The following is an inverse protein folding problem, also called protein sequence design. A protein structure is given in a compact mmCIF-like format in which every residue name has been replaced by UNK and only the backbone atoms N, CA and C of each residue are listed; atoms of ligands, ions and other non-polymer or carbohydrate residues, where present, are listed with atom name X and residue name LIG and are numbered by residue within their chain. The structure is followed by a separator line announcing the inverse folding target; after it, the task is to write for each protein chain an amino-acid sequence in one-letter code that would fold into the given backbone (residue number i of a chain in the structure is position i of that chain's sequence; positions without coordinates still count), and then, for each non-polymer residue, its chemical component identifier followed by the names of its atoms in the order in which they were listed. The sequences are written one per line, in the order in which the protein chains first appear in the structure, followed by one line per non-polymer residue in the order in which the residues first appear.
data_IF_168842916216
#
_entry.id   IF_168842916216
#
_cell.length_a   1.000
_cell.length_b   1.000
_cell.length_c   1.000
_cell.angle_alpha   90.00
_cell.angle_beta   90.00
_cell.angle_gamma   90.00
#
_symmetry.space_group_name_H-M   'P 1'
#
loop_
_entity.id
_entity.type
_entity.pdbx_description
1 polymer ?
#
# COMPACT_ATOMS: atom_id res chain seq x y z
N UNK A 1 22.46 0.61 -3.68
CA UNK A 1 22.05 0.80 -5.26
C UNK A 1 21.40 2.18 -4.91
N UNK A 2 21.35 2.79 -6.04
CA UNK A 2 20.13 4.04 -6.53
C UNK A 2 18.71 3.01 -6.91
N UNK A 3 17.94 3.76 -6.44
CA UNK A 3 16.71 3.07 -7.60
C UNK A 3 16.67 3.83 -8.79
N UNK A 4 15.62 3.01 -9.45
CA UNK A 4 15.55 3.73 -10.98
C UNK A 4 13.71 4.49 -11.31
N UNK A 5 14.30 5.38 -11.88
CA UNK A 5 13.43 6.30 -12.09
C UNK A 5 12.01 5.27 -13.24
N UNK A 6 10.78 5.88 -13.52
CA UNK A 6 9.77 5.47 -14.72
C UNK A 6 10.32 5.78 -16.13
N UNK A 7 11.08 6.74 -16.15
CA UNK A 7 11.75 7.02 -17.08
C UNK A 7 13.16 6.66 -17.16
N UNK A 8 13.66 5.45 -16.24
CA UNK A 8 14.91 4.88 -16.69
C UNK A 8 14.52 3.62 -17.20
N UNK A 9 15.68 2.70 -17.88
CA UNK A 9 15.80 1.65 -18.37
C UNK A 9 15.56 1.10 -17.15
N UNK A 10 14.34 0.00 -16.97
CA UNK A 10 14.64 -0.99 -15.96
C UNK A 10 15.22 -2.08 -15.82
N UNK A 11 15.90 -2.42 -14.54
CA UNK A 11 16.94 -3.36 -14.90
C UNK A 11 16.23 -4.87 -14.72
N UNK A 12 16.98 -5.92 -15.52
CA UNK A 12 16.45 -7.17 -15.61
C UNK A 12 16.45 -7.87 -14.37
N UNK A 13 16.00 -7.40 -13.43
CA UNK A 13 15.18 -8.20 -11.93
C UNK A 13 14.25 -9.48 -12.36
N UNK A 14 14.81 -10.70 -11.86
CA UNK A 14 14.42 -12.18 -12.15
C UNK A 14 14.04 -12.02 -13.35
N UNK A 15 14.88 -11.75 -13.89
CA UNK A 15 14.64 -11.96 -16.16
C UNK A 15 15.62 -13.26 -15.71
N UNK A 16 15.99 -13.94 -16.53
CA UNK A 16 16.36 -15.10 -17.35
C UNK A 16 15.77 -16.44 -15.96
N UNK A 17 17.21 -17.95 -16.59
CA UNK A 17 17.19 -18.75 -15.68
C UNK A 17 18.53 -19.67 -16.19
N UNK A 18 19.56 -19.28 -14.23
CA UNK A 18 18.77 -18.96 -13.41
C UNK A 18 19.00 -17.04 -13.59
N UNK A 19 17.90 -16.46 -13.00
CA UNK A 19 17.85 -14.90 -12.78
C UNK A 19 19.71 -14.26 -12.10
N UNK A 20 20.40 -13.20 -12.78
CA UNK A 20 21.23 -12.88 -12.18
C UNK A 20 20.96 -11.81 -11.73
N UNK A 21 19.61 -11.13 -11.18
CA UNK A 21 19.72 -10.09 -9.94
C UNK A 21 18.34 -10.38 -9.36
N UNK A 22 18.60 -11.14 -8.24
CA UNK A 22 17.30 -11.28 -7.66
C UNK A 22 17.62 -10.32 -6.08
N UNK A 23 16.57 -10.34 -5.83
CA UNK A 23 15.94 -9.32 -4.57
C UNK A 23 16.57 -10.00 -3.38
N UNK A 24 17.37 -9.67 -2.63
CA UNK A 24 17.81 -10.01 -1.01
C UNK A 24 16.88 -10.22 -0.43
N UNK A 25 16.80 -11.26 0.23
CA UNK A 25 15.69 -11.81 1.48
C UNK A 25 15.59 -10.67 2.29
N UNK A 26 16.25 -9.69 3.05
CA UNK A 26 16.97 -8.39 4.04
C UNK A 26 15.88 -7.58 3.54
N UNK A 27 16.55 -7.29 2.17
CA UNK A 27 16.36 -6.05 1.19
C UNK A 27 15.44 -5.69 0.05
N UNK A 28 14.59 -6.78 0.18
CA UNK A 28 13.63 -6.76 -0.99
C UNK A 28 12.64 -5.51 -0.90
N UNK A 29 12.72 -4.85 0.40
CA UNK A 29 11.77 -3.65 0.10
C UNK A 29 12.41 -2.39 0.36
N UNK A 30 13.89 -2.23 0.05
CA UNK A 30 14.28 -0.78 -0.22
C UNK A 30 15.20 -0.82 -1.67
N UNK A 31 15.16 0.05 -1.85
CA UNK A 31 15.99 0.22 -3.28
C UNK A 31 17.06 -0.54 -3.77
N UNK A 32 17.12 -0.79 -4.76
CA UNK A 32 16.16 -0.92 -5.86
C UNK A 32 15.01 -1.80 -6.24
N UNK A 33 15.13 -2.84 -4.98
CA UNK A 33 14.26 -3.96 -5.58
C UNK A 33 13.00 -3.91 -5.06
N UNK A 34 12.67 -2.71 -4.33
CA UNK A 34 11.41 -2.53 -3.94
C UNK A 34 10.34 -2.28 -5.28
N UNK A 35 10.98 -1.51 -6.31
CA UNK A 35 10.61 -1.51 -7.64
C UNK A 35 9.84 -2.55 -8.01
N UNK A 36 10.56 -3.65 -8.15
CA UNK A 36 9.92 -5.13 -8.75
C UNK A 36 9.01 -5.76 -7.30
N UNK A 37 9.65 -5.61 -6.52
CA UNK A 37 9.08 -6.13 -5.12
C UNK A 37 8.19 -6.16 -5.06
N UNK A 38 7.05 -4.73 -4.72
CA UNK A 38 6.23 -4.38 -4.28
C UNK A 38 5.37 -4.96 -5.19
N UNK A 39 5.16 -5.13 -6.54
CA UNK A 39 4.19 -5.56 -7.63
C UNK A 39 4.38 -7.05 -7.38
N UNK A 40 5.60 -8.04 -7.43
CA UNK A 40 5.78 -9.12 -7.32
C UNK A 40 5.82 -10.25 -5.61
N UNK A 41 5.10 -9.68 -4.62
CA UNK A 41 5.16 -10.11 -3.40
C UNK A 41 4.78 -11.62 -3.41
N UNK A 42 3.78 -12.35 -3.73
CA UNK A 42 3.28 -13.59 -3.44
C UNK A 42 4.11 -14.04 -4.47
N UNK A 43 5.64 -13.96 -5.07
CA UNK A 43 6.01 -14.44 -6.03
C UNK A 43 7.03 -15.13 -5.33
N UNK A 44 7.50 -14.40 -3.94
CA UNK A 44 8.37 -15.13 -2.72
C UNK A 44 7.93 -14.85 -1.49
N UNK A 45 6.78 -13.97 -0.86
CA UNK A 45 6.70 -14.18 0.42
C UNK A 45 4.99 -15.29 0.31
N UNK A 46 4.96 -15.81 1.36
CA UNK A 46 3.87 -16.52 1.69
C UNK A 46 2.35 -15.30 1.56
N UNK A 47 1.45 -15.59 0.77
CA UNK A 47 0.55 -14.82 1.06
C UNK A 47 -0.88 -15.53 1.10
N UNK A 48 -2.21 -14.71 1.35
CA UNK A 48 -3.65 -15.86 1.41
C UNK A 48 -4.23 -14.63 0.41
N UNK A 49 -5.14 -15.47 -0.21
CA UNK A 49 -6.04 -14.36 -1.62
C UNK A 49 -6.93 -13.98 -0.30
N UNK A 50 -7.08 -12.52 -0.52
CA UNK A 50 -8.22 -11.85 -0.20
C UNK A 50 -9.24 -11.87 -1.55
N UNK A 51 -10.11 -13.06 -1.60
CA UNK A 51 -11.02 -13.09 -2.87
C UNK A 51 -11.99 -12.27 -3.04
N UNK A 52 -12.33 -11.78 -4.06
CA UNK A 52 -12.95 -10.54 -4.53
C UNK A 52 -14.55 -10.78 -4.60
N UNK A 53 -14.79 -12.05 -4.67
CA UNK A 53 -15.95 -13.12 -4.89
C UNK A 53 -16.42 -13.06 -6.40
N UNK A 54 -17.44 -13.66 -6.71
CA UNK A 54 -17.71 -14.21 -7.93
C UNK A 54 -18.75 -13.22 -9.03
N UNK A 55 -19.59 -11.98 -8.25
CA UNK A 55 -20.14 -10.85 -8.06
C UNK A 55 -19.61 -10.20 -9.09
N UNK A 56 -20.72 -9.29 -9.58
CA UNK A 56 -20.50 -8.41 -10.94
C UNK A 56 -19.73 -7.23 -10.38
N UNK A 57 -18.52 -6.83 -11.47
CA UNK A 57 -17.24 -5.98 -10.83
C UNK A 57 -18.19 -4.26 -11.11
N UNK A 58 -18.48 -4.03 -10.21
CA UNK A 58 -18.76 -1.79 -10.83
C UNK A 58 -17.46 -1.55 -11.50
N UNK A 59 -17.95 -1.09 -12.76
CA UNK A 59 -17.06 -0.43 -13.32
C UNK A 59 -17.30 1.00 -13.21
N UNK A 60 -16.15 2.06 -13.05
CA UNK A 60 -16.16 3.04 -13.31
C UNK A 60 -16.50 3.54 -14.37
N UNK A 61 -17.06 4.60 -14.26
CA UNK A 61 -17.42 5.54 -15.52
C UNK A 61 -15.96 5.84 -15.67
N UNK A 62 -16.02 6.53 -16.87
CA UNK A 62 -14.73 7.29 -17.10
C UNK A 62 -15.07 9.45 -18.11
N UNK A 63 -14.13 9.75 -17.39
CA UNK A 63 -14.46 11.20 -17.81
C UNK A 63 -12.68 11.62 -17.23
N UNK A 64 -12.23 11.38 -18.41
CA UNK A 64 -10.57 11.76 -18.20
C UNK A 64 -10.55 12.92 -18.90
N UNK A 65 -9.37 13.95 -18.12
CA UNK A 65 -8.42 14.85 -18.52
C UNK A 65 -6.92 14.77 -18.18
N UNK A 66 -7.06 15.19 -19.35
CA UNK A 66 -5.23 14.57 -19.45
C UNK A 66 -4.35 15.59 -18.13
N UNK A 67 -3.85 14.71 -17.39
CA UNK A 67 -3.20 15.89 -15.82
C UNK A 67 -1.71 15.88 -16.57
N UNK A 68 -0.80 15.48 -17.07
CA UNK A 68 0.23 14.88 -17.11
C UNK A 68 1.13 16.24 -17.43
N UNK A 69 0.75 17.61 -17.76
CA UNK A 69 1.02 18.85 -18.07
C UNK A 69 0.38 19.77 -16.83
N UNK A 70 -0.26 19.51 -15.85
CA UNK A 70 -0.30 20.01 -14.58
C UNK A 70 0.79 20.60 -13.80
N UNK A 71 0.63 22.13 -13.55
CA UNK A 71 2.00 22.27 -12.76
C UNK A 71 1.93 21.74 -11.52
N UNK A 72 3.18 21.31 -10.62
CA UNK A 72 2.88 21.27 -9.31
C UNK A 72 4.43 21.59 -9.00
N UNK A 73 4.90 21.02 -7.91
CA UNK A 73 6.01 21.43 -7.35
C UNK A 73 6.70 19.55 -7.04
N UNK A 74 7.90 19.90 -7.31
CA UNK A 74 8.49 18.31 -6.55
C UNK A 74 8.85 18.13 -5.21
N UNK A 75 9.11 17.29 -4.93
CA UNK A 75 9.75 16.88 -3.25
C UNK A 75 10.31 18.17 -3.01
N UNK A 76 11.05 18.65 -3.36
CA UNK A 76 12.46 19.73 -3.15
C UNK A 76 11.49 21.24 -2.92
N UNK A 77 10.27 21.47 -3.86
CA UNK A 77 9.67 22.52 -3.48
C UNK A 77 9.93 23.80 -5.18
N UNK A 78 10.27 22.63 -5.61
CA UNK A 78 10.71 23.08 -7.57
C UNK A 78 9.61 23.48 -8.60
N UNK A 79 9.62 23.93 -8.92
CA UNK A 79 8.33 23.55 -10.26
C UNK A 79 8.50 22.52 -11.26
N UNK A 80 7.27 21.97 -11.25
CA UNK A 80 7.38 20.65 -12.37
C UNK A 80 6.12 20.33 -12.82
N UNK A 81 5.63 19.47 -13.18
CA UNK A 81 4.64 18.98 -13.70
C UNK A 81 4.15 17.98 -13.10
N UNK A 82 2.86 17.21 -13.36
CA UNK A 82 2.31 16.37 -12.85
C UNK A 82 3.04 15.03 -13.21
N UNK A 83 3.44 14.74 -14.26
CA UNK A 83 4.18 13.73 -15.07
C UNK A 83 5.72 12.94 -14.28
N UNK A 84 6.23 14.50 -14.19
CA UNK A 84 7.68 14.94 -13.78
C UNK A 84 7.67 14.79 -12.19
N UNK A 85 6.46 15.07 -11.92
CA UNK A 85 6.48 14.54 -9.73
C UNK A 85 5.99 12.92 -10.33
N UNK A 86 5.68 12.74 -10.61
CA UNK A 86 5.52 10.79 -10.76
C UNK A 86 6.29 10.42 -10.88
N UNK A 87 7.60 10.43 -11.99
CA UNK A 87 8.23 9.88 -12.27
C UNK A 87 9.65 10.51 -11.24
N UNK A 88 10.07 11.03 -10.46
CA UNK A 88 10.33 11.74 -9.54
C UNK A 88 10.41 11.02 -8.17
N UNK A 89 8.74 10.82 -8.10
CA UNK A 89 8.65 10.03 -6.59
C UNK A 89 8.59 8.50 -6.89
N UNK A 90 8.74 7.89 -7.94
CA UNK A 90 8.94 6.75 -8.50
C UNK A 90 7.71 5.69 -8.10
N UNK A 91 6.23 6.62 -8.89
CA UNK A 91 4.56 6.44 -8.49
C UNK A 91 4.70 4.61 -9.91
N UNK A 92 4.66 3.96 -9.16
CA UNK A 92 3.68 2.76 -9.82
C UNK A 92 2.20 3.13 -10.49
N UNK A 93 1.65 3.84 -9.96
CA UNK A 93 0.35 3.71 -10.55
C UNK A 93 -0.29 4.95 -9.41
N UNK A 94 -1.23 5.61 -10.27
CA UNK A 94 -1.93 6.63 -10.04
C UNK A 94 -3.12 6.90 -10.47
N UNK A 95 -4.37 7.49 -9.29
CA UNK A 95 -5.88 7.56 -9.70
C UNK A 95 -6.11 8.59 -9.31
N UNK A 96 -7.25 9.28 -9.95
CA UNK A 96 -8.15 10.50 -9.61
C UNK A 96 -9.13 9.80 -10.17
N UNK A 97 -10.10 9.68 -9.03
CA UNK A 97 -11.65 9.95 -9.49
C UNK A 97 -12.40 11.30 -8.94
N UNK A 98 -13.16 11.66 -9.65
CA UNK A 98 -13.79 12.66 -9.43
C UNK A 98 -15.71 12.64 -9.55
N UNK A 99 -16.22 12.99 -8.85
CA UNK A 99 -17.83 12.41 -9.10
C UNK A 99 -18.31 10.84 -9.25
N UNK A 100 -17.57 10.28 -8.91
CA UNK A 100 -17.66 9.06 -8.83
C UNK A 100 -16.99 8.50 -10.19
N UNK A 101 -16.62 9.03 -10.91
CA UNK A 101 -15.56 8.63 -12.82
C UNK A 101 -14.23 8.78 -12.53
N UNK A 102 -13.33 7.88 -13.09
CA UNK A 102 -11.88 7.98 -13.46
C UNK A 102 -11.52 9.57 -14.53
N UNK A 103 -11.28 10.21 -14.06
CA UNK A 103 -10.66 11.80 -14.08
C UNK A 103 -9.59 11.19 -15.08
N UNK A 104 -8.12 10.15 -14.02
CA UNK A 104 -6.93 10.04 -14.62
C UNK A 104 -6.55 9.31 -13.89
N UNK A 105 -5.14 8.30 -14.95
CA UNK A 105 -4.85 7.32 -14.54
C UNK A 105 -3.91 7.07 -15.12
N UNK A 106 -3.06 6.93 -14.31
CA UNK A 106 -1.51 6.51 -15.25
C UNK A 106 -0.87 5.05 -14.47
N UNK A 107 -0.11 4.05 -15.04
CA UNK A 107 0.56 3.13 -14.57
C UNK A 107 1.97 2.99 -15.45
N UNK A 108 2.96 2.71 -14.63
CA UNK A 108 4.39 3.10 -14.62
C UNK A 108 5.24 1.71 -14.42
N UNK A 109 6.19 1.49 -14.58
CA UNK A 109 7.30 0.68 -14.39
C UNK A 109 6.33 -0.92 -14.23
N UNK A 110 5.97 -0.94 -15.62
CA UNK A 110 5.42 -2.55 -16.11
C UNK A 110 4.29 -2.47 -15.57
N UNK A 111 3.52 -2.01 -14.71
CA UNK A 111 2.39 -2.08 -13.44
C UNK A 111 0.95 -1.46 -14.89
N UNK A 112 0.37 -2.38 -14.72
CA UNK A 112 -1.14 -2.20 -15.28
C UNK A 112 -2.45 -2.62 -14.06
N UNK A 113 -3.85 -2.15 -14.88
CA UNK A 113 -5.19 -1.94 -14.19
C UNK A 113 -5.33 -3.42 -13.12
N UNK A 114 -4.55 -4.42 -13.43
CA UNK A 114 -4.82 -5.79 -12.67
C UNK A 114 -3.69 -6.23 -11.70
N UNK A 115 -2.06 -5.40 -11.76
CA UNK A 115 -0.78 -5.77 -11.26
C UNK A 115 -1.54 -5.49 -9.77
N UNK A 116 -1.51 -6.20 -8.67
CA UNK A 116 -1.55 -6.14 -7.25
C UNK A 116 -0.20 -5.57 -7.04
N UNK A 117 -0.33 -4.84 -5.85
CA UNK A 117 0.83 -3.62 -5.81
C UNK A 117 1.01 -3.79 -4.05
N UNK A 118 1.93 -3.70 -3.09
CA UNK A 118 2.38 -3.96 -2.10
C UNK A 118 1.06 -2.45 -1.85
N UNK A 119 0.64 -2.30 -0.12
CA UNK A 119 -0.13 -1.05 0.07
C UNK A 119 0.88 -0.86 1.07
N UNK A 120 1.64 -1.44 2.12
CA UNK A 120 2.25 -1.12 2.41
C UNK A 120 1.13 -0.99 4.08
N UNK A 121 1.60 0.22 4.87
CA UNK A 121 0.24 0.64 5.91
C UNK A 121 -0.69 1.25 5.79
N UNK A 122 -1.33 1.44 4.55
CA UNK A 122 -2.83 1.40 3.78
C UNK A 122 -3.44 0.04 3.99
N UNK A 123 -2.85 -1.08 4.33
CA UNK A 123 -3.69 -1.82 5.06
C UNK A 123 -4.42 -1.98 6.57
N UNK A 124 -3.93 -1.09 7.01
CA UNK A 124 -4.47 -0.57 8.81
C UNK A 124 -5.64 -0.12 8.39
N UNK A 125 -6.05 0.76 7.56
CA UNK A 125 -7.36 1.28 7.19
C UNK A 125 -7.88 0.47 6.99
N UNK A 126 -8.25 -0.26 6.26
CA UNK A 126 -9.26 -1.53 5.82
C UNK A 126 -9.26 -2.31 7.04
N UNK A 127 -8.54 -2.82 8.34
CA UNK A 127 -8.50 -3.23 9.42
C UNK A 127 -9.84 -2.19 9.94
N UNK A 128 -9.16 -1.06 9.98
CA UNK A 128 -9.80 -0.28 11.44
C UNK A 128 -11.21 -0.14 10.63
N UNK A 129 -11.80 0.00 9.36
CA UNK A 129 -12.94 0.06 8.85
C UNK A 129 -14.10 -1.28 9.13
N UNK A 130 -13.40 -2.44 9.18
CA UNK A 130 -14.07 -3.85 9.75
C UNK A 130 -13.99 -3.45 11.59
N UNK A 131 -13.07 -3.04 11.79
CA UNK A 131 -13.60 -2.64 13.21
C UNK A 131 -14.51 -2.27 13.78
N UNK A 132 -14.32 -0.89 12.96
CA UNK A 132 -16.06 0.26 12.90
C UNK A 132 -17.07 -0.41 12.91
N UNK A 133 -17.00 -1.59 11.68
CA UNK A 133 -18.49 -2.46 11.80
C UNK A 133 -18.39 -3.71 12.83
N UNK A 134 -17.76 -3.65 12.93
CA UNK A 134 -18.07 -4.75 14.10
C UNK A 134 -18.26 -4.08 15.67
N UNK A 135 -17.68 -2.70 16.09
CA UNK A 135 -18.37 -2.22 16.64
C UNK A 135 -19.57 -1.58 16.40
N UNK A 136 -20.42 -1.12 15.43
CA UNK A 136 -21.53 -0.93 15.14
C UNK A 136 -22.32 -1.68 15.21
N UNK A 137 -21.81 -2.89 15.14
CA UNK A 137 -22.43 -4.75 15.32
C UNK A 137 -22.73 -5.07 16.78
N UNK A 138 -22.33 -3.93 17.57
CA UNK A 138 -21.93 -4.31 19.30
C UNK A 138 -20.96 -5.68 19.60
N UNK A 139 -20.65 -5.95 18.69
CA UNK A 139 -19.40 -7.08 19.01
C UNK A 139 -18.05 -7.05 19.31
N UNK A 140 -17.34 -5.44 18.81
CA UNK A 140 -16.47 -5.21 19.83
C UNK A 140 -17.04 -4.47 20.35
N UNK A 141 -16.51 -3.89 21.77
CA UNK A 141 -16.73 -2.65 22.99
C UNK A 141 -14.94 -1.90 22.76
N UNK A 142 -14.96 -0.77 22.20
CA UNK A 142 -13.60 0.21 22.43
C UNK A 142 -13.30 0.38 23.63
N UNK A 143 -14.49 0.45 24.48
CA UNK A 143 -13.87 0.85 25.69
C UNK A 143 -13.35 -0.34 26.61
N UNK A 144 -13.36 -1.84 26.31
CA UNK A 144 -12.67 -3.10 26.92
C UNK A 144 -11.44 -2.62 26.77
N UNK A 145 -10.73 -3.63 27.86
CA UNK A 145 -8.89 -3.83 27.25
C UNK A 145 -8.76 -4.75 26.01
N UNK A 146 -7.57 -4.90 25.47
CA UNK A 146 -8.07 -6.03 24.54
C UNK A 146 -7.79 -6.87 25.00
N UNK A 147 -7.31 -7.65 26.10
CA UNK A 147 -7.49 -8.71 26.99
C UNK A 147 -8.59 -9.42 27.04
N UNK A 148 -9.60 -9.07 26.69
CA UNK A 148 -11.07 -9.55 27.01
C UNK A 148 -11.15 -9.79 25.47
N UNK A 149 -10.38 -9.54 24.98
CA UNK A 149 -10.70 -10.37 23.51
C UNK A 149 -9.40 -11.28 23.22
N UNK A 150 -8.63 -10.66 23.74
CA UNK A 150 -7.18 -11.54 23.51
C UNK A 150 -6.17 -11.82 24.83
N UNK A 151 -6.62 -12.67 25.42
CA UNK A 151 -5.79 -12.79 26.97
C UNK A 151 -5.12 -13.37 26.84
N UNK A 152 -4.31 -14.18 25.96
CA UNK A 152 -2.69 -14.04 25.88
C UNK A 152 -1.70 -13.11 25.61
N UNK A 153 -2.37 -12.19 25.80
CA UNK A 153 -1.60 -10.60 25.75
C UNK A 153 -1.62 -9.78 27.28
N UNK A 154 -2.32 -10.67 28.17
CA UNK A 154 -2.32 -10.20 29.87
C UNK A 154 -0.93 -10.29 30.37
N UNK A 155 0.42 -10.66 29.74
CA UNK A 155 1.59 -10.58 30.52
C UNK A 155 2.34 -9.91 29.68
N UNK A 156 2.51 -9.22 28.54
CA UNK A 156 2.58 -7.95 27.35
C UNK A 156 2.39 -6.71 27.62
N UNK A 157 3.15 -5.84 26.68
CA UNK A 157 3.53 -4.50 27.07
C UNK A 157 2.09 -3.71 26.62
N UNK A 158 0.55 -4.72 26.19
CA UNK A 158 -0.44 -4.48 25.59
C UNK A 158 -1.67 -4.76 26.49
N UNK A 159 -1.09 -5.17 28.00
CA UNK A 159 -1.97 -5.09 29.31
C UNK A 159 -2.06 -3.90 29.76
N UNK A 160 -3.65 -3.37 29.64
CA UNK A 160 -4.55 -2.26 30.03
C UNK A 160 -4.59 -1.38 29.15
N UNK A 161 -3.87 -1.91 27.80
CA UNK A 161 -4.68 -0.98 26.64
C UNK A 161 -6.37 -1.37 26.33
N UNK A 162 -7.11 0.15 26.40
CA UNK A 162 -7.84 -0.40 25.12
C UNK A 162 -8.57 -0.78 23.92
N UNK A 163 -9.05 -1.40 23.78
CA UNK A 163 -9.39 -1.69 22.22
C UNK A 163 -9.10 -0.31 21.48
N UNK A 164 -9.82 0.85 21.86
CA UNK A 164 -9.66 2.34 21.79
C UNK A 164 -8.31 2.68 21.58
N UNK A 165 -7.36 2.29 22.30
CA UNK A 165 -6.13 3.30 22.33
C UNK A 165 -5.15 2.26 20.92
N UNK A 166 -5.98 1.06 20.76
CA UNK A 166 -5.32 0.37 19.78
C UNK A 166 -5.61 0.90 18.59
N UNK A 167 -6.87 1.31 18.06
CA UNK A 167 -7.27 1.93 16.79
C UNK A 167 -6.29 2.97 16.34
N UNK A 168 -6.23 3.98 17.85
CA UNK A 168 -5.76 5.50 17.76
C UNK A 168 -4.40 5.32 18.01
N UNK A 169 -3.77 4.65 18.14
CA UNK A 169 -2.09 4.27 18.20
C UNK A 169 -1.71 4.95 19.14
N UNK A 170 -2.17 4.92 20.63
CA UNK A 170 -2.18 5.78 22.06
C UNK A 170 -1.61 4.56 22.98
N UNK A 171 -1.20 2.96 22.92
CA UNK A 171 -1.14 2.18 23.50
C UNK A 171 0.19 2.16 24.34
N UNK A 172 0.44 3.12 24.08
CA UNK A 172 2.02 3.31 25.09
C UNK A 172 3.04 2.10 25.10
N UNK A 173 3.03 1.04 23.98
CA UNK A 173 3.84 0.13 23.92
C UNK A 173 4.83 0.69 23.31
N UNK A 174 6.26 -0.28 23.98
CA UNK A 174 7.23 0.35 23.42
C UNK A 174 7.79 -0.59 22.33
N UNK A 175 8.25 -0.10 21.09
CA UNK A 175 8.74 -0.84 20.18
C UNK A 175 9.96 -0.42 19.67
N UNK A 176 10.53 -0.80 18.54
CA UNK A 176 11.83 -0.38 17.63
C UNK A 176 11.13 -0.35 16.47
N UNK A 177 10.85 0.54 15.85
CA UNK A 177 10.51 0.46 14.66
C UNK A 177 11.64 0.41 13.37
#
# INVERSE_FOLDING_TARGET
MDSYRNSDPRPPIMQGSPPRLVPPKLDWDRPPWNRWAFQHIREFLPTVEVWRGHGHRHRFERAEVDLDALPVEDSTGAPTTLAGLLDETYTDGFLVLKDGRIAYERYFNGMDERTLHLSQSMAKSVTGSVFGILVGRGLIDPAKPVTSYLPELGATAWTGASVQHVLDMTTGVRFSE
#
